data_IF_143160782546
#
_entry.id   IF_143160782546
#
_cell.length_a   1.000
_cell.length_b   1.000
_cell.length_c   1.000
_cell.angle_alpha   90.00
_cell.angle_beta   90.00
_cell.angle_gamma   90.00
#
_symmetry.space_group_name_H-M   'P 1'
#
loop_
_entity.id
_entity.type
_entity.pdbx_description
1 polymer ?
#
# COMPACT_ATOMS: atom_id res chain seq x y z
N UNK A 1 -4.95 38.92 1.67
CA UNK A 1 -6.17 37.49 1.96
C UNK A 1 -5.30 36.55 1.19
N UNK A 2 -4.31 37.06 0.40
CA UNK A 2 -3.29 35.63 -0.08
C UNK A 2 -2.13 34.87 1.21
N UNK A 3 -1.62 35.81 2.07
CA UNK A 3 -0.58 35.06 3.30
C UNK A 3 -1.68 34.37 4.10
N UNK A 4 -3.16 34.42 4.23
CA UNK A 4 -3.97 33.84 5.26
C UNK A 4 -4.28 32.38 4.39
N UNK A 5 -4.48 32.83 2.64
CA UNK A 5 -4.84 30.85 1.92
C UNK A 5 -3.40 30.14 2.08
N UNK A 6 -2.13 30.64 2.24
CA UNK A 6 -1.10 30.23 2.27
C UNK A 6 -0.70 29.27 3.61
N UNK A 7 -1.42 29.99 4.87
CA UNK A 7 -1.08 29.14 6.00
C UNK A 7 -2.58 28.47 6.40
N UNK A 8 -3.83 27.87 5.56
CA UNK A 8 -4.52 27.06 5.30
C UNK A 8 -3.96 25.66 4.58
N UNK A 9 -3.42 25.97 3.53
CA UNK A 9 -2.95 25.18 3.13
C UNK A 9 -1.60 24.07 3.58
N UNK A 10 -1.25 24.99 4.26
CA UNK A 10 -0.02 24.28 5.40
C UNK A 10 -0.73 23.00 6.13
N UNK A 11 -2.05 23.76 7.00
CA UNK A 11 -2.72 22.69 7.78
C UNK A 11 -3.13 21.19 6.85
N UNK A 12 -3.84 21.54 6.02
CA UNK A 12 -4.08 20.31 5.34
C UNK A 12 -3.26 19.56 5.35
N UNK A 13 -1.98 19.93 4.62
CA UNK A 13 -0.78 19.07 4.34
C UNK A 13 -0.37 18.03 5.60
N UNK A 14 -0.09 18.47 6.84
CA UNK A 14 0.09 17.77 7.88
C UNK A 14 -0.91 16.33 8.42
N UNK A 15 -2.13 16.63 7.85
CA UNK A 15 -3.05 15.33 8.29
C UNK A 15 -3.20 14.25 7.82
N UNK A 16 -2.36 14.93 6.19
CA UNK A 16 -2.21 13.44 5.34
C UNK A 16 -1.05 12.63 5.31
N UNK A 17 -0.02 13.19 6.36
CA UNK A 17 1.41 12.59 6.83
C UNK A 17 0.82 11.37 7.94
N UNK A 18 0.19 11.86 8.97
CA UNK A 18 0.11 11.24 10.19
C UNK A 18 -0.75 10.16 9.80
N UNK A 19 -1.40 9.84 8.64
CA UNK A 19 -1.81 8.61 8.77
C UNK A 19 -1.40 7.88 7.43
N UNK A 20 0.06 8.48 7.30
CA UNK A 20 0.55 6.99 6.29
C UNK A 20 1.42 6.47 7.41
N UNK A 21 1.77 6.84 8.63
CA UNK A 21 2.58 5.86 9.62
C UNK A 21 1.98 5.82 10.58
N UNK A 22 2.33 5.35 11.97
CA UNK A 22 2.06 5.27 13.15
C UNK A 22 2.11 5.37 14.08
N UNK A 23 1.94 6.90 15.08
CA UNK A 23 2.48 7.11 16.31
C UNK A 23 2.35 6.28 17.59
N UNK A 24 1.39 4.98 17.13
CA UNK A 24 1.08 3.65 18.44
C UNK A 24 2.39 3.56 18.13
N UNK A 25 3.03 3.47 19.11
CA UNK A 25 4.58 2.60 19.62
C UNK A 25 4.56 1.09 19.49
N UNK A 26 3.77 0.35 20.32
CA UNK A 26 3.34 -1.22 19.68
C UNK A 26 3.26 -1.41 18.04
N UNK A 27 2.21 -0.77 17.27
CA UNK A 27 2.54 -1.12 16.24
C UNK A 27 3.88 -0.71 15.54
N UNK A 28 4.22 0.71 15.52
CA UNK A 28 5.78 1.20 15.34
C UNK A 28 7.11 -0.06 15.28
N UNK A 29 6.99 -0.49 16.45
CA UNK A 29 7.91 -1.64 17.12
C UNK A 29 7.54 -2.85 16.05
N UNK A 30 6.51 -3.33 15.84
CA UNK A 30 5.86 -4.69 15.41
C UNK A 30 6.26 -4.31 13.81
N UNK A 31 6.03 -3.05 13.11
CA UNK A 31 6.51 -3.04 11.84
C UNK A 31 7.91 -2.58 11.33
N UNK A 32 9.21 -2.20 12.61
CA UNK A 32 10.44 -2.24 12.39
C UNK A 32 11.19 -4.01 12.65
N UNK A 33 10.52 -4.70 13.48
CA UNK A 33 10.53 -6.22 13.50
C UNK A 33 10.24 -6.47 12.29
N UNK A 34 8.72 -6.09 11.77
CA UNK A 34 9.12 -6.77 9.90
C UNK A 34 9.98 -6.15 8.98
N UNK A 35 10.82 -5.39 9.27
CA UNK A 35 11.55 -5.06 8.27
C UNK A 35 13.12 -6.15 8.05
N UNK A 36 13.07 -5.76 9.71
CA UNK A 36 14.10 -6.71 9.96
C UNK A 36 14.23 -8.51 9.56
N UNK A 37 12.54 -8.96 9.47
CA UNK A 37 12.43 -9.88 8.96
C UNK A 37 12.96 -10.26 7.04
N UNK A 38 12.05 -9.56 6.76
CA UNK A 38 12.52 -9.02 5.31
C UNK A 38 13.62 -8.10 5.12
N UNK A 39 14.97 -8.08 5.57
CA UNK A 39 15.82 -8.03 5.05
C UNK A 39 16.73 -9.44 4.93
N UNK A 40 16.24 -10.66 5.86
CA UNK A 40 16.58 -11.33 5.67
C UNK A 40 15.47 -12.88 5.03
N UNK A 41 14.93 -12.21 3.56
CA UNK A 41 13.64 -12.86 3.35
C UNK A 41 12.89 -13.99 4.14
N UNK A 42 13.03 -13.56 5.28
CA UNK A 42 11.72 -14.03 6.34
C UNK A 42 10.45 -13.75 6.10
N UNK A 43 9.68 -13.71 5.04
CA UNK A 43 8.16 -13.40 4.65
C UNK A 43 7.22 -14.36 6.10
N UNK A 44 7.01 -15.29 6.39
CA UNK A 44 6.04 -15.58 7.60
C UNK A 44 6.32 -14.82 8.74
N UNK A 45 7.85 -14.54 9.11
CA UNK A 45 7.90 -13.87 10.49
C UNK A 45 7.65 -12.18 9.95
N UNK A 46 8.12 -11.58 8.71
CA UNK A 46 7.69 -10.27 8.18
C UNK A 46 5.63 -10.52 8.31
N UNK A 47 5.22 -11.22 7.82
CA UNK A 47 3.29 -10.98 7.58
C UNK A 47 3.35 -11.16 8.84
N UNK A 48 3.93 -12.14 10.35
CA UNK A 48 3.21 -12.16 11.43
C UNK A 48 3.44 -10.65 12.40
N UNK A 49 4.19 -10.33 11.90
CA UNK A 49 5.01 -8.69 12.75
C UNK A 49 4.40 -8.00 12.06
N UNK A 50 4.07 -7.89 11.06
CA UNK A 50 3.20 -6.47 10.29
C UNK A 50 1.17 -6.90 10.45
N UNK A 51 1.48 -8.38 10.89
CA UNK A 51 -0.54 -8.22 11.47
C UNK A 51 -0.33 -7.98 12.98
N UNK A 52 0.53 -7.99 13.65
CA UNK A 52 1.00 -7.69 15.12
C UNK A 52 0.86 -5.83 15.09
N UNK A 53 1.37 -5.15 13.88
CA UNK A 53 1.10 -3.63 13.54
C UNK A 53 0.10 -3.56 13.50
N UNK A 54 -0.73 -3.96 12.39
CA UNK A 54 -1.97 -3.64 12.08
C UNK A 54 -3.42 -3.53 12.66
N UNK A 55 -2.77 -4.41 13.77
CA UNK A 55 -4.14 -4.84 14.98
C UNK A 55 -3.23 -4.14 15.83
N UNK A 56 -2.48 -3.55 16.22
CA UNK A 56 -1.84 -2.27 17.26
C UNK A 56 -2.83 -0.99 16.64
N UNK A 57 -2.11 -1.14 15.32
CA UNK A 57 -3.13 0.25 15.03
C UNK A 57 -3.12 0.18 13.66
N UNK A 58 -5.11 -0.06 13.74
CA UNK A 58 -5.35 -0.32 12.19
C UNK A 58 -5.38 0.80 11.38
N UNK A 59 -5.21 1.73 11.53
CA UNK A 59 -4.80 3.15 10.70
C UNK A 59 -3.59 3.22 9.96
N UNK A 60 -2.62 1.86 10.47
CA UNK A 60 -1.36 2.26 9.92
C UNK A 60 -1.22 1.67 8.08
N UNK A 61 -1.29 2.79 7.10
CA UNK A 61 -1.24 2.11 6.23
C UNK A 61 -0.15 1.80 5.84
N UNK A 62 1.39 2.42 5.82
CA UNK A 62 2.30 1.58 5.35
C UNK A 62 2.18 -0.03 5.78
N UNK A 63 1.52 -0.32 6.96
CA UNK A 63 1.88 -1.94 7.03
C UNK A 63 1.01 -2.55 6.31
N UNK A 64 -0.51 -1.98 5.92
CA UNK A 64 -1.03 -2.96 4.95
C UNK A 64 -0.77 -3.01 3.37
N UNK A 65 -0.04 -1.48 3.25
CA UNK A 65 0.59 -2.07 1.72
C UNK A 65 1.66 -2.71 1.80
N UNK A 66 2.29 -2.77 2.61
CA UNK A 66 3.85 -3.94 3.11
C UNK A 66 3.05 -5.08 3.23
N UNK A 67 2.37 -5.43 4.23
CA UNK A 67 1.79 -6.74 4.37
C UNK A 67 0.84 -7.11 3.08
N UNK A 68 0.60 -6.34 2.13
CA UNK A 68 -0.23 -6.41 0.92
C UNK A 68 0.88 -7.12 0.14
N UNK A 69 1.69 -6.10 -0.26
CA UNK A 69 3.30 -6.77 -1.45
C UNK A 69 4.10 -8.13 -0.67
N UNK A 70 3.91 -8.13 0.08
CA UNK A 70 4.80 -9.56 0.48
C UNK A 70 3.40 -10.72 0.03
N UNK A 71 2.47 -10.58 0.74
CA UNK A 71 1.44 -11.51 0.46
C UNK A 71 1.17 -11.73 -1.11
N UNK A 72 1.45 -10.93 -1.96
CA UNK A 72 1.63 -10.67 -3.42
C UNK A 72 2.94 -11.28 -3.83
N UNK A 73 3.98 -11.42 -3.67
CA UNK A 73 5.41 -12.11 -3.72
C UNK A 73 4.86 -13.52 -3.46
N UNK A 74 4.56 -13.33 -2.60
CA UNK A 74 4.66 -15.32 -2.21
C UNK A 74 3.09 -15.66 -2.64
N UNK A 75 2.43 -15.20 -3.47
CA UNK A 75 1.23 -15.24 -4.45
C UNK A 75 -0.05 -15.96 -3.30
N UNK A 76 -0.08 -15.41 -2.34
CA UNK A 76 -1.06 -15.61 -1.53
C UNK A 76 -2.08 -14.14 -2.00
N UNK A 77 -2.69 -14.10 -3.39
CA UNK A 77 -3.42 -12.98 -4.13
C UNK A 77 -4.84 -12.33 -3.04
N UNK A 78 -5.30 -13.53 -2.34
CA UNK A 78 -6.96 -13.28 -1.85
C UNK A 78 -6.01 -12.21 -0.31
N UNK A 79 -4.82 -12.76 -0.04
CA UNK A 79 -4.42 -11.85 1.19
C UNK A 79 -3.72 -10.67 1.16
N UNK A 80 -2.97 -10.74 -0.31
CA UNK A 80 -2.56 -9.54 -0.85
C UNK A 80 -4.10 -8.36 -1.13
N UNK A 81 -4.88 -8.71 -1.79
CA UNK A 81 -5.97 -7.71 -2.02
C UNK A 81 -6.91 -7.26 -0.88
N UNK A 82 -6.89 -8.17 0.28
CA UNK A 82 -7.68 -7.59 1.14
C UNK A 82 -6.91 -6.88 2.06
N UNK A 83 -5.69 -6.81 2.00
CA UNK A 83 -4.77 -6.14 2.53
C UNK A 83 -4.51 -4.46 1.72
N UNK A 84 -3.84 -4.89 0.54
CA UNK A 84 -4.29 -3.49 -0.41
C UNK A 84 -5.72 -2.57 -0.25
N UNK A 85 -6.86 -3.55 0.01
CA UNK A 85 -8.09 -2.92 -0.13
C UNK A 85 -8.12 -1.94 1.64
N UNK A 86 -7.72 -2.45 2.48
CA UNK A 86 -7.63 -1.99 3.72
C UNK A 86 -6.88 -0.40 3.54
N UNK A 87 -5.61 -0.50 2.82
CA UNK A 87 -4.97 0.56 2.98
C UNK A 87 -5.66 1.61 2.55
N UNK A 88 -6.23 1.10 1.21
CA UNK A 88 -6.96 2.07 0.31
C UNK A 88 -7.96 2.75 1.46
N UNK A 89 -9.02 2.37 2.38
CA UNK A 89 -10.07 2.42 2.79
C UNK A 89 -9.50 3.33 3.91
N UNK A 90 -7.88 3.30 4.48
CA UNK A 90 -7.44 4.22 5.68
C UNK A 90 -7.48 5.68 4.49
N UNK A 91 -7.02 5.74 3.45
CA UNK A 91 -6.59 7.26 2.80
C UNK A 91 -6.54 7.00 1.82
N UNK A 92 -5.81 8.50 0.76
CA UNK A 92 -5.43 8.09 -0.67
C UNK A 92 -3.85 7.80 -0.44
N UNK A 93 -3.19 6.80 -1.38
CA UNK A 93 -1.82 5.89 -1.36
C UNK A 93 -0.85 7.18 -2.58
N UNK A 94 0.01 7.89 -2.34
CA UNK A 94 0.63 8.34 -3.30
C UNK A 94 0.99 7.74 -4.43
N UNK A 95 1.83 6.50 -4.09
CA UNK A 95 2.33 5.70 -4.70
C UNK A 95 1.21 4.87 -5.47
N UNK A 96 1.13 5.20 -6.75
CA UNK A 96 0.64 4.51 -8.08
C UNK A 96 0.78 3.50 -8.31
N UNK A 97 2.11 2.65 -7.86
CA UNK A 97 2.67 1.15 -8.50
C UNK A 97 1.39 0.35 -7.22
N UNK A 98 0.97 0.57 -6.27
CA UNK A 98 -0.31 0.23 -5.47
C UNK A 98 -1.32 -0.67 -5.75
N UNK A 99 -2.05 0.20 -7.38
CA UNK A 99 -2.88 -0.09 -7.74
C UNK A 99 -2.14 -1.36 -8.97
N UNK A 100 -1.21 -1.25 -8.93
CA UNK A 100 -0.58 -2.35 -10.40
C UNK A 100 -0.88 -3.60 -9.21
N UNK A 101 -0.01 -3.86 -7.92
CA UNK A 101 -0.35 -4.77 -7.36
C UNK A 101 -1.52 -5.21 -6.81
N UNK A 102 -2.52 -3.95 -6.37
CA UNK A 102 -3.93 -4.71 -6.47
C UNK A 102 -4.74 -5.27 -7.54
N UNK A 103 -3.91 -4.71 -9.19
CA UNK A 103 -5.24 -5.38 -9.62
C UNK A 103 -4.27 -6.67 -10.51
N UNK A 104 -3.31 -6.91 -9.93
CA UNK A 104 -2.41 -8.42 -10.07
C UNK A 104 -2.96 -9.25 -8.87
N UNK A 105 -3.17 -8.86 -8.17
CA UNK A 105 -3.98 -9.80 -7.00
C UNK A 105 -5.64 -9.91 -6.94
N UNK A 106 -6.30 -8.98 -7.56
CA UNK A 106 -7.96 -8.81 -8.38
C UNK A 106 -7.90 -10.03 -9.56
N UNK A 107 -6.90 -9.72 -10.57
CA UNK A 107 -6.55 -10.87 -11.55
C UNK A 107 -6.73 -12.15 -11.23
N UNK A 108 -6.07 -12.47 -10.25
CA UNK A 108 -5.58 -13.84 -9.55
C UNK A 108 -6.38 -14.46 -8.59
N UNK A 109 -7.48 -13.29 -8.52
CA UNK A 109 -8.96 -13.92 -7.74
C UNK A 109 -9.81 -13.68 -8.20
N UNK A 110 -10.19 -13.49 -9.66
CA UNK A 110 -10.93 -13.48 -10.40
C UNK A 110 -12.09 -12.29 -10.32
N UNK A 111 -11.27 -11.31 -10.11
CA UNK A 111 -12.08 -10.11 -9.97
C UNK A 111 -11.79 -8.75 -11.32
N UNK A 112 -11.80 -9.66 -11.86
CA UNK A 112 -11.82 -8.61 -13.36
C UNK A 112 -12.34 -7.48 -13.51
N UNK A 113 -12.85 -7.35 -13.02
CA UNK A 113 -13.97 -5.75 -12.71
C UNK A 113 -12.76 -4.48 -12.50
N UNK A 114 -12.70 -4.84 -10.80
CA UNK A 114 -12.10 -4.14 -9.95
C UNK A 114 -10.74 -3.90 -10.72
N UNK A 115 -9.97 -5.18 -11.18
CA UNK A 115 -8.76 -5.47 -12.14
C UNK A 115 -8.11 -4.63 -13.14
N UNK A 116 -9.60 -4.30 -14.02
CA UNK A 116 -9.54 -3.46 -14.88
C UNK A 116 -9.55 -1.86 -14.84
N UNK A 117 -10.12 -1.58 -13.91
CA UNK A 117 -10.27 -0.39 -13.07
C UNK A 117 -8.88 0.05 -12.47
N UNK A 118 -8.28 -1.00 -11.81
CA UNK A 118 -7.07 -0.39 -11.09
C UNK A 118 -6.09 -0.50 -11.98
N UNK A 119 -5.69 -1.44 -13.12
CA UNK A 119 -4.93 -1.21 -13.97
C UNK A 119 -5.00 -0.12 -14.73
N UNK A 120 -5.79 0.48 -15.20
CA UNK A 120 -6.11 1.58 -15.86
C UNK A 120 -5.86 3.09 -14.99
N UNK A 121 -5.92 2.66 -13.97
CA UNK A 121 -5.61 4.09 -13.08
C UNK A 121 -4.20 3.94 -12.87
N UNK A 122 -3.71 2.68 -12.99
CA UNK A 122 -1.72 2.74 -13.24
C UNK A 122 -1.22 3.45 -14.05
N UNK A 123 -1.78 3.01 -14.98
CA UNK A 123 -1.29 3.11 -16.50
C UNK A 123 -1.27 5.00 -16.94
N UNK A 124 -2.77 5.05 -16.43
CA UNK A 124 -2.69 6.49 -16.59
C UNK A 124 -2.16 7.52 -15.75
N UNK A 125 -1.50 7.15 -14.63
CA UNK A 125 -0.99 8.01 -13.50
C UNK A 125 0.85 7.66 -13.49
N UNK A 126 0.71 6.38 -14.09
CA UNK A 126 2.20 6.16 -13.61
C UNK A 126 3.33 7.04 -14.82
N UNK A 127 4.37 7.85 -14.09
CA UNK A 127 5.30 8.81 -14.57
C UNK A 127 6.33 8.05 -14.73
N UNK A 128 6.50 6.82 -13.89
CA UNK A 128 8.02 5.74 -14.43
C UNK A 128 8.72 5.79 -15.33
N UNK A 129 9.61 5.19 -15.47
CA UNK A 129 10.71 5.14 -16.58
C UNK A 129 10.67 3.54 -16.78
N UNK A 130 10.30 2.76 -16.00
CA UNK A 130 10.01 1.16 -16.24
C UNK A 130 9.38 0.58 -17.17
N UNK A 131 10.11 0.73 -18.58
CA UNK A 131 9.41 0.18 -19.84
C UNK A 131 8.88 -1.17 -19.90
N UNK A 132 9.31 -2.29 -19.04
CA UNK A 132 9.20 -3.48 -18.81
C UNK A 132 7.53 -3.60 -17.79
N UNK A 133 7.73 -2.78 -16.98
CA UNK A 133 6.44 -2.51 -16.00
C UNK A 133 5.03 -1.98 -16.43
N UNK A 134 5.45 -0.92 -17.26
CA UNK A 134 4.45 -0.63 -18.27
C UNK A 134 3.93 -1.48 -19.48
N UNK A 135 4.65 -2.10 -19.93
CA UNK A 135 4.63 -3.37 -20.82
C UNK A 135 3.32 -4.38 -20.32
N UNK A 136 3.86 -4.88 -18.98
CA UNK A 136 3.49 -5.96 -18.44
C UNK A 136 1.61 -5.36 -18.07
N UNK A 137 1.43 -4.03 -17.37
CA UNK A 137 -0.02 -3.71 -17.17
C UNK A 137 -0.52 -3.50 -18.58
N UNK A 138 -0.02 -3.08 -19.65
CA UNK A 138 -0.68 -3.13 -20.85
C UNK A 138 -0.91 -4.36 -21.36
N UNK A 139 -0.47 -5.86 -21.00
CA UNK A 139 -1.12 -6.67 -21.01
C UNK A 139 -2.55 -7.47 -20.67
N UNK A 140 -2.66 -6.77 -19.79
CA UNK A 140 -4.09 -7.07 -18.72
C UNK A 140 -5.07 -6.18 -19.59
#
# INVERSE_FOLDING_TARGET
>A
MKKLLLLLSIFIACLSVQAQTSSVKKAQASFEKAQEHLKTDRFDLAIFSLDEAVKADPGFQFAYIQLADINRRIKAYHNAKLAYNSALTIGPVADVRLYYGLAEAEINTGDYTNALQHITTFVNNYQGTDQDFIKKANKY
#
